data_IF_421741803703
#
_entry.id   IF_421741803703
#
_cell.length_a   1.000
_cell.length_b   1.000
_cell.length_c   1.000
_cell.angle_alpha   90.00
_cell.angle_beta   90.00
_cell.angle_gamma   90.00
#
_symmetry.space_group_name_H-M   'P 1'
#
loop_
_entity.id
_entity.type
_entity.pdbx_description
1 polymer ?
#
# COMPACT_ATOMS: atom_id res chain seq x y z
N UNK A 1 12.77 -14.99 -1.86
CA UNK A 1 14.50 -14.28 -2.14
C UNK A 1 13.51 -12.79 -2.92
N UNK A 2 12.34 -12.90 -4.38
CA UNK A 2 12.43 -12.04 -5.20
C UNK A 2 11.94 -10.87 -4.61
N UNK A 3 10.91 -11.22 -2.82
CA UNK A 3 10.83 -9.77 -2.59
C UNK A 3 11.41 -9.04 -1.91
N UNK A 4 12.71 -9.35 -1.09
CA UNK A 4 13.65 -8.87 -0.41
C UNK A 4 14.50 -7.83 -1.87
N UNK A 5 14.86 -8.51 -2.49
CA UNK A 5 15.74 -8.13 -4.24
C UNK A 5 14.55 -6.77 -4.70
N UNK A 6 13.37 -7.24 -4.42
CA UNK A 6 12.29 -5.96 -5.14
C UNK A 6 11.85 -4.83 -4.08
N UNK A 7 12.27 -5.40 -2.70
CA UNK A 7 12.39 -3.87 -2.13
C UNK A 7 13.56 -3.04 -2.02
N UNK A 8 14.64 -3.81 -2.11
CA UNK A 8 16.10 -3.25 -1.99
C UNK A 8 16.17 -2.37 -3.58
N UNK A 9 15.49 -2.98 -4.67
CA UNK A 9 15.36 -2.10 -6.08
C UNK A 9 14.47 -0.70 -5.49
N UNK A 10 12.86 -0.79 -4.86
CA UNK A 10 12.19 0.50 -4.68
C UNK A 10 12.90 1.02 -4.22
N UNK A 11 13.54 0.48 -2.87
CA UNK A 11 14.26 1.76 -1.68
C UNK A 11 15.15 2.31 -2.62
N UNK A 12 16.66 2.07 -3.48
CA UNK A 12 17.45 2.70 -4.28
C UNK A 12 16.86 3.36 -5.60
N UNK A 13 15.70 2.90 -5.76
CA UNK A 13 15.47 3.64 -7.27
C UNK A 13 13.77 3.61 -7.22
N UNK A 14 13.33 4.63 -6.51
CA UNK A 14 11.69 4.76 -5.99
C UNK A 14 11.08 5.20 -7.12
N UNK A 15 11.54 5.98 -8.21
CA UNK A 15 10.86 6.71 -9.09
C UNK A 15 10.55 5.51 -10.35
N UNK A 16 12.00 4.83 -10.88
CA UNK A 16 11.80 3.99 -11.82
C UNK A 16 11.39 3.04 -11.53
N UNK A 17 11.37 2.15 -10.20
CA UNK A 17 10.25 1.13 -9.70
C UNK A 17 8.95 1.34 -9.90
N UNK A 18 8.55 2.43 -9.04
CA UNK A 18 7.14 2.68 -9.35
C UNK A 18 6.20 3.14 -10.59
N UNK A 19 7.03 3.95 -11.69
CA UNK A 19 6.80 3.85 -13.14
C UNK A 19 6.58 2.61 -13.37
N UNK A 20 7.75 1.81 -13.27
CA UNK A 20 7.72 0.19 -14.19
C UNK A 20 6.62 -0.42 -13.40
N UNK A 21 6.50 -0.41 -12.29
CA UNK A 21 5.17 -1.01 -12.06
C UNK A 21 3.53 -0.42 -12.28
N UNK A 22 2.87 0.61 -11.72
CA UNK A 22 2.44 1.20 -12.13
C UNK A 22 1.95 1.26 -13.89
N UNK A 23 3.03 1.64 -14.39
CA UNK A 23 3.08 2.00 -16.10
C UNK A 23 2.58 0.49 -16.62
N UNK A 24 2.95 -0.97 -16.10
CA UNK A 24 2.96 -1.94 -16.73
C UNK A 24 1.22 -2.59 -15.92
N UNK A 25 0.73 -1.67 -15.16
CA UNK A 25 -0.65 -2.51 -14.80
C UNK A 25 -1.63 -1.36 -15.27
N UNK A 26 -0.83 -0.19 -15.29
CA UNK A 26 -2.28 0.77 -15.95
C UNK A 26 -2.32 0.11 -17.76
N UNK A 27 -1.20 -0.16 -17.83
CA UNK A 27 -0.94 -0.41 -19.60
C UNK A 27 -1.92 -1.97 -19.71
N UNK A 28 -1.82 -2.77 -19.06
CA UNK A 28 -2.25 -3.49 -19.36
C UNK A 28 -3.61 -3.63 -19.20
N UNK A 29 -4.02 -3.27 -17.82
CA UNK A 29 -5.39 -2.39 -17.74
C UNK A 29 -6.37 -1.99 -19.17
N UNK A 30 -5.31 -1.37 -19.09
CA UNK A 30 -5.68 -0.64 -20.89
C UNK A 30 -6.27 -0.97 -21.92
N UNK A 31 -5.27 -2.46 -22.03
CA UNK A 31 -5.46 -3.09 -23.46
C UNK A 31 -6.56 -3.98 -22.94
N UNK A 32 -6.54 -4.25 -22.04
CA UNK A 32 -8.07 -5.51 -21.25
C UNK A 32 -9.13 -4.08 -21.71
N UNK A 33 -9.02 -3.17 -21.69
CA UNK A 33 -10.30 -2.24 -21.75
C UNK A 33 -10.62 -1.82 -22.77
N UNK A 34 -9.58 -2.52 -23.93
CA UNK A 34 -9.61 -2.19 -25.44
C UNK A 34 -10.44 -3.23 -25.93
N UNK A 35 -10.51 -4.13 -25.43
CA UNK A 35 -11.46 -5.18 -25.89
C UNK A 35 -13.25 -4.88 -25.79
N UNK A 36 -13.79 -4.57 -24.84
CA UNK A 36 -15.55 -3.90 -24.91
C UNK A 36 -15.28 -2.49 -25.87
N UNK A 37 -14.43 -1.80 -25.75
CA UNK A 37 -14.13 -0.32 -26.21
C UNK A 37 -14.33 -1.17 -28.11
N UNK A 38 -13.46 -1.90 -28.24
CA UNK A 38 -14.05 -2.38 -29.71
C UNK A 38 -15.24 -3.02 -30.26
N UNK A 39 -15.43 -3.48 -29.28
CA UNK A 39 -17.11 -3.71 -29.68
C UNK A 39 -18.33 -2.83 -29.30
N UNK A 40 -18.12 -1.92 -28.70
CA UNK A 40 -18.77 -0.86 -28.18
C UNK A 40 -18.72 0.61 -29.35
N UNK A 41 -17.44 0.41 -30.23
CA UNK A 41 -17.23 1.12 -31.11
C UNK A 41 -17.73 1.26 -32.61
N UNK A 42 -18.59 1.59 -32.94
CA UNK A 42 -19.38 1.26 -34.46
C UNK A 42 -18.44 1.99 -35.40
N UNK A 43 -17.61 2.57 -35.35
CA UNK A 43 -16.84 2.95 -36.23
C UNK A 43 -15.08 3.31 -36.14
N UNK A 44 -14.16 3.08 -36.38
CA UNK A 44 -13.03 3.24 -36.32
C UNK A 44 -12.71 4.51 -35.90
N UNK A 45 -13.25 5.79 -36.50
CA UNK A 45 -12.56 7.19 -35.66
C UNK A 45 -12.94 7.16 -34.60
N UNK A 46 -14.13 6.80 -33.87
CA UNK A 46 -14.45 6.85 -32.65
C UNK A 46 -13.78 5.80 -31.69
N UNK A 47 -13.29 4.09 -32.20
CA UNK A 47 -12.22 3.43 -31.68
C UNK A 47 -10.87 4.24 -31.34
N UNK A 48 -10.69 5.08 -32.20
CA UNK A 48 -9.34 5.88 -31.94
C UNK A 48 -9.62 6.68 -31.11
N UNK A 49 -10.25 7.97 -31.03
CA UNK A 49 -10.70 8.87 -29.97
C UNK A 49 -10.66 7.85 -28.90
N UNK A 50 -11.56 7.12 -28.27
CA UNK A 50 -11.31 6.18 -26.97
C UNK A 50 -10.09 6.14 -26.69
N UNK A 51 -9.45 5.27 -27.69
CA UNK A 51 -8.44 4.06 -27.54
C UNK A 51 -7.01 5.32 -27.31
N UNK A 52 -7.29 6.62 -27.77
CA UNK A 52 -6.48 7.62 -27.49
C UNK A 52 -6.77 8.51 -26.13
N UNK A 53 -7.58 8.70 -26.14
CA UNK A 53 -7.74 9.10 -24.77
C UNK A 53 -8.01 8.20 -23.53
N UNK A 54 -7.90 6.81 -23.51
CA UNK A 54 -7.45 6.10 -22.62
C UNK A 54 -6.27 5.97 -22.37
N UNK A 55 -4.83 5.97 -23.43
CA UNK A 55 -4.14 6.41 -23.66
C UNK A 55 -3.44 7.34 -22.65
N UNK A 56 -3.74 8.47 -22.51
CA UNK A 56 -3.37 9.78 -22.16
C UNK A 56 -4.04 9.49 -20.89
N UNK A 57 -4.71 8.89 -20.34
CA UNK A 57 -5.22 8.96 -19.14
C UNK A 57 -3.96 7.86 -18.49
N UNK A 58 -3.92 6.75 -18.69
CA UNK A 58 -2.80 5.57 -18.59
C UNK A 58 -1.62 6.70 -17.99
N UNK A 59 -1.17 7.42 -19.21
CA UNK A 59 0.42 7.79 -18.96
C UNK A 59 -0.05 8.93 -17.50
N UNK A 60 -1.22 9.56 -17.27
CA UNK A 60 -1.56 10.56 -17.02
C UNK A 60 -1.18 9.96 -15.47
N UNK A 61 -2.42 8.89 -15.13
CA UNK A 61 -2.84 7.81 -14.06
C UNK A 61 -0.86 7.71 -13.48
N UNK A 62 -0.03 6.76 -14.69
CA UNK A 62 1.19 6.19 -14.40
C UNK A 62 2.15 7.48 -13.81
N UNK A 63 1.97 8.57 -14.38
CA UNK A 63 3.02 9.73 -13.71
C UNK A 63 2.50 10.22 -12.48
N UNK A 64 1.58 10.43 -12.16
CA UNK A 64 0.71 10.55 -10.86
C UNK A 64 0.99 9.72 -9.68
N UNK A 65 0.44 8.37 -9.98
CA UNK A 65 0.60 7.00 -8.95
C UNK A 65 2.02 6.90 -8.72
N UNK A 66 3.06 6.90 -9.92
CA UNK A 66 4.35 6.75 -9.87
C UNK A 66 5.37 8.01 -8.84
N UNK A 67 4.74 9.43 -9.43
CA UNK A 67 5.28 10.33 -7.95
C UNK A 67 4.75 10.02 -6.82
N UNK A 68 3.59 10.02 -6.55
CA UNK A 68 3.08 9.64 -5.28
C UNK A 68 3.38 8.39 -4.44
N UNK A 69 4.01 7.30 -4.74
CA UNK A 69 4.29 5.88 -4.60
C UNK A 69 5.94 6.43 -4.36
N UNK A 70 6.87 6.95 -5.39
CA UNK A 70 7.77 7.33 -4.74
C UNK A 70 8.72 8.18 -3.87
N UNK A 71 7.41 9.61 -3.38
CA UNK A 71 7.25 10.18 -2.42
C UNK A 71 7.08 9.84 -1.33
N UNK A 72 6.22 8.64 -1.02
CA UNK A 72 6.04 7.68 0.25
C UNK A 72 7.16 6.80 0.25
N UNK A 73 7.92 6.38 -0.81
CA UNK A 73 9.16 5.57 -0.62
C UNK A 73 10.00 6.44 0.62
N UNK A 74 10.35 7.57 -0.46
CA UNK A 74 11.23 8.55 -0.09
C UNK A 74 10.79 9.19 1.81
N UNK A 75 9.51 9.27 1.89
CA UNK A 75 9.28 9.78 3.50
C UNK A 75 9.30 8.72 3.78
N UNK A 76 9.06 7.27 4.10
CA UNK A 76 9.12 5.92 4.79
C UNK A 76 10.83 5.58 4.42
N UNK A 77 11.13 6.25 3.61
CA UNK A 77 13.19 5.44 3.78
C UNK A 77 13.89 7.15 4.79
N UNK A 78 13.52 8.21 4.73
CA UNK A 78 14.18 9.18 5.35
C UNK A 78 15.60 9.59 5.34
N UNK A 79 16.20 8.73 4.16
CA UNK A 79 17.90 8.33 4.22
C UNK A 79 18.33 7.86 4.49
N UNK A 80 17.95 6.96 4.94
CA UNK A 80 18.43 5.28 5.65
C UNK A 80 17.61 4.26 4.55
N UNK A 81 18.46 4.12 3.36
CA UNK A 81 18.05 3.12 2.41
C UNK A 81 18.72 1.57 3.20
N UNK A 82 17.91 0.76 2.41
CA UNK A 82 19.01 -0.52 2.87
C UNK A 82 19.97 -0.36 1.81
N UNK A 83 21.47 -1.14 2.08
CA UNK A 83 21.58 -1.49 1.59
C UNK A 83 21.94 -1.93 0.15
N UNK A 84 22.61 -1.15 -1.15
CA UNK A 84 22.31 -1.55 -2.65
C UNK A 84 22.95 -2.77 -2.95
N UNK A 85 24.11 -3.52 -2.01
CA UNK A 85 24.67 -4.82 -1.99
C UNK A 85 24.15 -5.36 -0.74
N UNK A 86 23.01 -5.40 -0.12
CA UNK A 86 22.67 -6.57 0.95
C UNK A 86 22.02 -7.30 0.62
N UNK A 87 22.82 -8.43 0.83
CA UNK A 87 22.31 -9.89 1.30
C UNK A 87 20.90 -10.17 1.04
N UNK A 88 19.68 -10.60 -0.06
CA UNK A 88 18.75 -10.53 -0.17
C UNK A 88 18.01 -11.89 0.98
N UNK A 89 19.08 -12.73 1.16
CA UNK A 89 18.64 -13.81 2.13
C UNK A 89 19.04 -12.81 3.78
N UNK A 90 19.78 -12.04 3.89
CA UNK A 90 19.77 -11.34 5.29
C UNK A 90 18.50 -10.49 5.64
N UNK A 91 18.79 -9.50 4.80
CA UNK A 91 17.19 -8.83 4.45
C UNK A 91 15.59 -9.30 4.36
N UNK A 92 15.04 -10.77 4.50
CA UNK A 92 14.54 -11.51 4.55
C UNK A 92 14.78 -12.17 6.21
N UNK A 93 15.90 -12.53 6.38
CA UNK A 93 15.84 -13.02 8.04
C UNK A 93 15.78 -11.62 8.69
N UNK A 94 15.76 -10.48 8.27
CA UNK A 94 15.68 -9.34 9.22
C UNK A 94 14.00 -9.32 8.91
N UNK A 95 13.34 -8.96 7.93
CA UNK A 95 11.64 -8.71 8.07
C UNK A 95 11.17 -9.94 9.02
N UNK A 96 12.18 -11.30 9.06
CA UNK A 96 10.92 -12.23 10.14
C UNK A 96 11.62 -11.52 11.71
N UNK A 97 12.78 -11.18 11.54
CA UNK A 97 13.25 -10.73 13.21
C UNK A 97 12.29 -9.85 13.32
N UNK A 98 11.89 -8.89 12.46
CA UNK A 98 10.84 -7.66 12.92
C UNK A 98 9.60 -8.17 12.90
N UNK A 99 9.49 -9.22 12.05
CA UNK A 99 7.83 -9.70 12.30
C UNK A 99 7.76 -10.65 13.40
N UNK A 100 8.81 -10.95 14.40
CA UNK A 100 9.03 -11.68 15.56
C UNK A 100 9.22 -10.85 16.60
N UNK A 101 9.74 -9.69 16.73
CA UNK A 101 10.47 -8.30 17.24
C UNK A 101 11.12 -8.62 18.43
N UNK A 102 12.36 -9.82 17.86
CA UNK A 102 13.68 -10.42 18.22
C UNK A 102 14.37 -10.12 17.91
N UNK A 103 15.72 -9.99 18.64
CA UNK A 103 16.91 -9.87 18.00
C UNK A 103 17.36 -11.64 17.02
N UNK A 104 18.24 -11.41 15.92
CA UNK A 104 19.09 -12.65 15.76
C UNK A 104 20.14 -13.27 16.58
N UNK A 105 21.36 -13.93 16.20
CA UNK A 105 22.63 -14.11 16.11
C UNK A 105 23.67 -13.17 15.54
N UNK A 106 23.23 -13.05 14.15
CA UNK A 106 24.00 -12.09 12.99
C UNK A 106 23.78 -10.90 13.43
N UNK A 107 24.68 -10.11 13.75
CA UNK A 107 24.86 -8.41 13.83
C UNK A 107 25.02 -7.85 12.63
N UNK A 108 24.62 -8.43 11.33
CA UNK A 108 24.59 -7.82 10.12
C UNK A 108 23.09 -7.57 10.19
N UNK A 109 22.42 -9.10 10.18
CA UNK A 109 20.76 -9.11 10.43
C UNK A 109 20.14 -8.14 11.09
N UNK A 110 20.59 -8.40 12.37
CA UNK A 110 19.95 -7.24 13.35
C UNK A 110 20.14 -5.70 13.35
N UNK A 111 21.23 -5.13 12.19
CA UNK A 111 21.68 -4.17 12.08
C UNK A 111 20.17 -3.38 10.90
N UNK A 112 20.48 -4.79 9.96
CA UNK A 112 19.00 -4.28 8.84
C UNK A 112 17.89 -4.87 9.62
N UNK A 113 17.10 -5.49 10.39
CA UNK A 113 16.16 -5.40 11.14
C UNK A 113 15.81 -3.88 12.06
N UNK A 114 17.03 -3.56 12.56
CA UNK A 114 16.75 -2.15 13.00
C UNK A 114 16.61 -0.77 11.90
N UNK A 115 17.28 -0.85 11.07
CA UNK A 115 16.30 0.24 9.85
C UNK A 115 15.03 -0.38 9.23
N UNK A 116 14.68 -1.65 9.22
CA UNK A 116 13.33 -2.17 9.02
C UNK A 116 12.11 -1.85 10.13
N UNK A 117 12.67 -1.81 11.15
CA UNK A 117 11.94 -1.44 11.91
C UNK A 117 11.41 -0.29 12.32
N UNK A 118 12.14 1.00 12.18
CA UNK A 118 12.43 2.54 12.05
C UNK A 118 11.66 2.91 10.53
N UNK A 119 11.68 2.29 9.52
CA UNK A 119 10.98 2.40 8.36
C UNK A 119 9.22 1.62 8.30
N UNK A 120 9.14 0.39 9.63
CA UNK A 120 7.46 -0.33 9.66
C UNK A 120 7.20 1.38 10.78
N UNK A 121 7.77 1.82 11.81
CA UNK A 121 7.47 2.51 12.29
C UNK A 121 6.80 4.29 12.07
N UNK A 122 7.74 4.28 10.82
CA UNK A 122 7.06 5.86 9.95
C UNK A 122 6.20 5.12 9.46
N UNK A 123 6.09 4.37 8.75
CA UNK A 123 4.92 3.61 7.89
C UNK A 123 3.89 3.43 8.15
N UNK A 124 3.62 3.32 9.93
CA UNK A 124 2.36 3.31 10.34
C UNK A 124 2.01 5.27 10.71
N UNK A 125 3.17 5.58 11.09
CA UNK A 125 2.55 7.45 11.38
C UNK A 125 1.91 7.70 10.07
N UNK A 126 2.77 7.31 8.61
CA UNK A 126 2.08 8.44 7.51
C UNK A 126 0.84 7.79 6.96
N UNK A 127 0.88 6.15 6.88
CA UNK A 127 -0.16 5.73 6.27
C UNK A 127 -1.49 4.88 6.90
N UNK A 128 -1.37 5.31 8.50
CA UNK A 128 -2.36 5.08 9.42
C UNK A 128 -1.91 6.11 10.59
N UNK A 129 -2.52 7.56 9.89
CA UNK A 129 -2.67 8.55 11.21
C UNK A 129 -3.92 8.36 11.62
N UNK A 130 -4.55 8.98 13.21
CA UNK A 130 -5.52 8.80 13.50
C UNK A 130 -6.64 9.43 12.86
N UNK A 131 -6.85 10.34 11.52
CA UNK A 131 -7.50 10.62 11.01
C UNK A 131 -8.26 9.54 9.94
N UNK A 132 -7.32 8.84 9.72
CA UNK A 132 -7.51 7.86 8.56
C UNK A 132 -8.69 6.79 9.13
N UNK A 133 -8.76 6.83 10.23
CA UNK A 133 -9.37 5.66 10.90
C UNK A 133 -10.98 6.56 10.93
N UNK A 134 -10.99 7.58 11.49
CA UNK A 134 -12.26 8.75 11.66
C UNK A 134 -12.82 9.14 10.30
N UNK A 135 -11.75 9.18 9.14
CA UNK A 135 -12.04 9.13 7.66
C UNK A 135 -13.26 8.07 7.33
N UNK A 136 -12.29 6.71 7.21
CA UNK A 136 -13.18 5.43 7.05
C UNK A 136 -13.98 5.76 7.89
N UNK A 137 -14.41 5.37 9.27
CA UNK A 137 -15.52 5.82 10.17
C UNK A 137 -16.57 6.59 9.58
N UNK A 138 -16.57 7.74 9.23
CA UNK A 138 -17.41 9.30 8.55
C UNK A 138 -17.76 8.48 7.18
N UNK A 139 -16.84 7.97 6.33
CA UNK A 139 -17.48 7.62 4.79
C UNK A 139 -18.06 6.54 5.01
N UNK A 140 -18.16 5.29 5.93
CA UNK A 140 -18.82 4.38 5.88
C UNK A 140 -20.29 4.76 6.71
N UNK A 141 -20.50 5.67 7.67
CA UNK A 141 -21.79 6.58 8.04
C UNK A 141 -22.49 7.28 6.70
N UNK A 142 -21.61 7.76 6.06
CA UNK A 142 -22.27 8.20 4.45
C UNK A 142 -22.96 7.30 3.82
N UNK A 143 -22.06 6.18 3.50
CA UNK A 143 -22.53 5.17 2.49
C UNK A 143 -23.94 4.27 3.39
N UNK A 144 -23.88 4.22 4.37
CA UNK A 144 -24.99 3.81 5.00
C UNK A 144 -25.98 4.70 5.24
N UNK A 145 -25.86 5.56 5.31
CA UNK A 145 -26.91 6.63 5.21
C UNK A 145 -27.89 6.63 3.77
N UNK A 146 -26.99 6.88 2.75
CA UNK A 146 -27.51 6.78 1.64
C UNK A 146 -27.88 5.62 1.31
N UNK A 147 -27.25 4.26 1.25
CA UNK A 147 -28.30 2.95 0.88
C UNK A 147 -29.72 2.78 2.02
N UNK A 148 -29.28 3.45 3.40
CA UNK A 148 -30.68 3.61 4.35
C UNK A 148 -31.70 4.41 3.11
N UNK A 149 -31.37 5.66 3.02
CA UNK A 149 -32.36 6.52 2.01
C UNK A 149 -33.06 5.80 0.49
N UNK A 150 -31.98 4.84 0.00
CA UNK A 150 -32.34 4.33 -1.32
C UNK A 150 -33.33 3.44 -0.42
N UNK A 151 -33.28 2.63 -0.10
CA UNK A 151 -34.14 1.55 0.53
C UNK A 151 -35.76 2.56 1.35
N UNK A 152 -35.42 3.40 1.71
CA UNK A 152 -36.74 4.35 2.71
C UNK A 152 -37.19 5.15 1.14
N UNK A 153 -36.78 5.23 0.64
CA UNK A 153 -37.22 6.46 -0.37
C UNK A 153 -37.55 5.23 -1.73
N UNK A 154 -36.97 4.38 -2.40
CA UNK A 154 -37.32 3.89 -3.55
C UNK A 154 -37.58 2.17 -3.30
N UNK A 155 -37.32 1.75 -2.00
CA UNK A 155 -37.32 0.13 -1.52
C UNK A 155 -36.31 -0.64 -2.50
N UNK A 156 -36.49 -1.51 -2.07
CA UNK A 156 -35.63 -3.10 -2.81
C UNK A 156 -36.34 -3.51 -4.09
N UNK A 157 -35.79 -3.12 -5.24
CA UNK A 157 -36.58 -3.57 -7.04
C UNK A 157 -35.46 -3.91 -7.39
N UNK A 158 -35.45 -5.16 -8.59
CA UNK A 158 -34.35 -5.57 -9.20
C UNK A 158 -33.30 -4.13 -9.77
N UNK A 159 -34.16 -3.00 -9.74
CA UNK A 159 -32.84 -1.84 -10.38
C UNK A 159 -32.04 -1.35 -9.34
N UNK A 160 -32.45 -1.24 -8.20
CA UNK A 160 -31.79 -0.45 -7.41
C UNK A 160 -31.10 -1.67 -6.37
N UNK A 161 -31.85 -2.83 -6.53
CA UNK A 161 -30.78 -4.02 -5.98
C UNK A 161 -28.68 -4.30 -6.09
N UNK A 162 -29.05 -3.70 -7.23
CA UNK A 162 -27.08 -3.46 -7.39
C UNK A 162 -26.53 -2.43 -6.61
N UNK A 163 -27.29 -1.84 -6.83
CA UNK A 163 -26.63 -0.01 -6.20
C UNK A 163 -26.47 -0.04 -4.89
N UNK A 164 -27.67 -0.83 -3.71
CA UNK A 164 -27.66 -1.08 -2.50
C UNK A 164 -26.87 -2.32 -1.93
N UNK A 165 -26.29 -2.93 -3.15
CA UNK A 165 -25.05 -4.20 -2.34
C UNK A 165 -23.84 -3.67 -2.81
N UNK A 166 -23.95 -2.62 -3.71
CA UNK A 166 -22.28 -2.02 -3.90
C UNK A 166 -22.28 -1.41 -2.36
N UNK A 167 -22.55 -0.28 -2.45
CA UNK A 167 -22.89 0.05 -1.44
C UNK A 167 -22.68 0.08 0.03
N UNK A 168 -23.48 -1.43 0.95
CA UNK A 168 -23.29 -2.34 1.24
C UNK A 168 -21.77 -3.02 1.98
N UNK A 169 -21.43 -3.44 0.13
CA UNK A 169 -19.95 -4.16 0.19
C UNK A 169 -19.03 -3.08 0.50
N UNK A 170 -19.44 -1.69 -0.20
CA UNK A 170 -18.36 -0.90 0.22
C UNK A 170 -18.67 -0.50 2.14
N UNK A 171 -19.52 -0.06 2.88
CA UNK A 171 -19.72 -0.08 4.20
C UNK A 171 -19.42 -1.21 4.90
N UNK A 172 -19.37 -1.80 4.44
CA UNK A 172 -18.37 -3.45 5.04
C UNK A 172 -17.37 -3.50 4.77
N UNK A 173 -16.54 -3.04 3.94
CA UNK A 173 -15.05 -3.31 3.57
C UNK A 173 -14.89 -1.84 4.11
N UNK A 174 -15.58 -0.69 4.91
CA UNK A 174 -14.85 0.81 5.44
C UNK A 174 -14.91 0.16 6.70
N UNK A 175 -15.64 -0.33 7.33
CA UNK A 175 -15.92 -0.65 8.76
C UNK A 175 -14.60 -1.90 9.17
N UNK A 176 -14.85 -3.10 8.08
CA UNK A 176 -13.91 -3.72 8.71
C UNK A 176 -12.29 -3.27 7.99
N UNK A 177 -11.83 -2.63 7.31
CA UNK A 177 -11.04 -2.13 7.39
C UNK A 177 -10.26 -1.01 8.82
N UNK A 178 -11.58 -0.42 9.31
CA UNK A 178 -11.49 0.56 10.56
C UNK A 178 -11.37 -0.48 11.67
N UNK A 179 -11.88 -1.60 11.70
CA UNK A 179 -11.81 -2.48 12.79
C UNK A 179 -10.62 -2.98 12.91
N UNK A 180 -10.22 -3.62 11.66
CA UNK A 180 -8.75 -4.69 11.47
C UNK A 180 -7.63 -3.72 11.51
N UNK A 181 -7.70 -3.34 10.74
CA UNK A 181 -6.27 -2.28 10.42
C UNK A 181 -5.76 -1.51 12.22
N UNK A 182 -6.37 -1.09 13.02
CA UNK A 182 -5.88 -0.67 14.52
C UNK A 182 -5.13 -1.22 15.00
N UNK A 183 -5.60 -2.98 14.98
CA UNK A 183 -5.22 -4.39 16.09
C UNK A 183 -3.55 -4.50 15.11
N UNK A 184 -3.65 -4.72 14.29
CA UNK A 184 -2.46 -5.03 13.44
C UNK A 184 -1.75 -4.10 13.40
N UNK A 185 -2.17 -2.70 13.03
CA UNK A 185 -0.99 -1.82 13.26
C UNK A 185 -0.32 -1.67 14.62
N UNK A 186 -1.24 -1.77 15.59
CA UNK A 186 -0.75 -1.56 17.09
C UNK A 186 0.25 -2.95 17.54
N UNK A 187 0.16 -3.71 16.75
CA UNK A 187 0.86 -5.26 17.03
C UNK A 187 2.15 -5.02 16.17
N UNK A 188 2.27 -4.26 15.01
CA UNK A 188 3.38 -4.40 14.51
C UNK A 188 4.19 -2.74 15.28
N UNK A 189 3.69 -1.93 15.93
CA UNK A 189 4.20 -0.65 16.32
C UNK A 189 4.74 -1.43 17.35
N UNK A 190 4.18 -2.64 18.32
CA UNK A 190 5.59 -2.72 19.63
C UNK A 190 6.43 -4.09 19.20
N UNK A 191 6.32 -4.54 17.97
CA UNK A 191 7.28 -5.71 17.67
C UNK A 191 8.08 -4.66 17.08
N UNK A 192 8.07 -3.48 16.01
CA UNK A 192 9.15 -2.77 16.10
C UNK A 192 9.97 -2.15 17.15
N UNK A 193 8.87 -1.33 17.96
CA UNK A 193 9.49 -1.03 19.31
C UNK A 193 10.15 -2.21 20.35
N UNK A 194 9.71 -3.19 20.56
CA UNK A 194 10.40 -4.10 20.80
C UNK A 194 11.93 -4.55 20.64
N UNK A 195 11.99 -4.63 18.79
CA UNK A 195 13.24 -4.94 18.33
C UNK A 195 14.28 -3.64 18.53
N UNK A 196 13.54 -2.46 18.08
CA UNK A 196 14.38 -1.16 18.52
C UNK A 196 15.28 -0.98 19.99
N UNK A 197 14.52 -1.07 20.85
CA UNK A 197 15.02 -1.31 22.36
C UNK A 197 15.44 -2.32 23.17
N UNK A 198 15.25 -3.40 22.46
CA UNK A 198 16.48 -4.95 22.18
C UNK A 198 18.12 -4.56 21.58
N UNK A 199 17.61 -3.88 20.23
CA UNK A 199 19.22 -3.38 19.39
C UNK A 199 20.07 -2.26 20.08
N UNK A 200 19.46 -1.69 21.01
CA UNK A 200 19.43 -0.49 21.51
C UNK A 200 20.51 -0.88 22.82
N UNK A 201 19.60 -1.55 23.31
CA UNK A 201 20.73 -1.88 24.61
C UNK A 201 21.35 -3.05 24.21
N UNK A 202 21.75 -3.65 23.42
CA UNK A 202 22.44 -4.61 22.96
C UNK A 202 23.92 -3.38 22.41
N UNK A 203 23.43 -2.31 21.46
CA UNK A 203 24.55 -1.47 21.05
C UNK A 203 25.26 -0.68 22.22
N UNK A 204 24.39 -0.18 23.42
CA UNK A 204 24.71 -0.03 24.57
C UNK A 204 25.51 -0.70 25.50
N UNK A 205 25.62 -1.84 25.38
CA UNK A 205 26.43 -2.70 26.57
C UNK A 205 27.07 -3.58 25.53
N UNK A 206 27.76 -3.25 24.40
CA UNK A 206 28.84 -3.52 23.30
C UNK A 206 29.82 -2.26 23.61
N UNK A 207 29.52 -1.06 24.06
CA UNK A 207 30.30 -0.07 23.89
C UNK A 207 30.78 0.19 25.43
N UNK A 208 30.97 -0.94 26.08
CA UNK A 208 31.63 -1.00 27.47
C UNK A 208 32.23 -1.83 27.74
N UNK A 209 33.06 -2.00 26.74
CA UNK A 209 34.20 -2.97 27.21
C UNK A 209 34.99 -2.99 28.53
#
# INVERSE_FOLDING_TARGET
>A
MFRARNMIRAQNRPRLFAYLIFGIAFLVLWLVCLVPTAHLTDTPARFLAYSGAGLVLVVGATALCGELAAWETRVLVRGDPLPADADPVRVAVAERLLAWGVLGSAPEADRLARILADQEARKLDVRFPRAWRAFLAVAALGVAVMTARTLVVEGLTPVTFPEVTIHSLVAALCLWAAWRHPADAARRRRRAEALSQAYDRYAAGARHP
#
